data_IF_238322981766
#
_entry.id   IF_238322981766
#
_cell.length_a   1.000
_cell.length_b   1.000
_cell.length_c   1.000
_cell.angle_alpha   90.00
_cell.angle_beta   90.00
_cell.angle_gamma   90.00
#
_symmetry.space_group_name_H-M   'P 1'
#
loop_
_entity.id
_entity.type
_entity.pdbx_description
1 polymer ?
#
# COMPACT_ATOMS: atom_id res chain seq x y z
N UNK A 1 -20.79 -26.94 -21.02
CA UNK A 1 -21.82 -26.51 -22.46
C UNK A 1 -22.74 -25.20 -21.70
N UNK A 2 -23.05 -24.36 -22.40
CA UNK A 2 -22.74 -23.98 -24.03
C UNK A 2 -21.81 -23.04 -24.54
N UNK A 3 -21.53 -22.42 -25.76
CA UNK A 3 -20.99 -21.39 -26.24
C UNK A 3 -22.15 -20.76 -26.97
N UNK A 4 -22.43 -19.34 -26.84
CA UNK A 4 -22.76 -18.58 -28.47
C UNK A 4 -21.88 -17.86 -28.72
N UNK A 5 -21.22 -18.04 -30.16
CA UNK A 5 -20.17 -17.51 -30.89
C UNK A 5 -21.21 -15.86 -31.92
N UNK A 6 -20.89 -14.85 -31.66
CA UNK A 6 -21.44 -14.10 -32.73
C UNK A 6 -20.06 -13.08 -33.35
N UNK A 7 -19.32 -14.19 -34.64
CA UNK A 7 -19.03 -13.64 -35.82
C UNK A 7 -18.06 -12.14 -35.78
N UNK A 8 -17.32 -12.81 -36.23
CA UNK A 8 -15.90 -11.62 -37.07
C UNK A 8 -16.09 -12.43 -38.24
N UNK A 9 -15.33 -11.04 -39.04
CA UNK A 9 -15.41 -11.19 -40.64
C UNK A 9 -16.99 -10.62 -41.38
N UNK A 10 -17.00 -9.87 -41.25
CA UNK A 10 -17.77 -8.36 -41.97
C UNK A 10 -17.32 -7.00 -42.20
N UNK A 11 -15.55 -7.83 -42.46
CA UNK A 11 -15.06 -6.61 -44.00
C UNK A 11 -15.70 -5.66 -43.93
N UNK A 12 -14.19 -4.71 -43.27
CA UNK A 12 -13.76 -3.32 -43.71
C UNK A 12 -15.01 -2.33 -44.83
N UNK A 13 -15.16 -1.29 -44.15
CA UNK A 13 -15.73 -0.18 -44.61
C UNK A 13 -16.55 0.49 -43.22
N UNK A 14 -15.51 2.10 -43.46
CA UNK A 14 -15.63 2.70 -42.12
C UNK A 14 -15.41 2.83 -40.49
N UNK A 15 -13.84 2.32 -40.98
CA UNK A 15 -13.01 2.89 -39.81
C UNK A 15 -13.20 4.94 -39.54
N UNK A 16 -14.19 4.94 -39.00
CA UNK A 16 -13.97 6.66 -37.69
C UNK A 16 -12.60 6.66 -37.57
N UNK A 17 -12.15 7.81 -37.56
CA UNK A 17 -11.01 8.49 -36.96
C UNK A 17 -11.04 8.28 -35.75
N UNK A 18 -9.97 7.64 -34.71
CA UNK A 18 -9.87 7.86 -33.33
C UNK A 18 -10.28 9.16 -33.31
N UNK A 19 -11.10 9.73 -31.53
CA UNK A 19 -11.00 10.73 -31.80
C UNK A 19 -9.66 11.59 -31.46
N UNK A 20 -9.48 12.77 -31.95
CA UNK A 20 -8.19 13.42 -32.09
C UNK A 20 -7.82 13.64 -30.54
N UNK A 21 -6.77 13.67 -30.00
CA UNK A 21 -6.28 13.56 -28.62
C UNK A 21 -6.27 14.94 -28.30
N UNK A 22 -6.96 15.43 -27.58
CA UNK A 22 -7.63 17.10 -27.31
C UNK A 22 -5.90 17.71 -26.68
N UNK A 23 -5.31 18.11 -27.77
CA UNK A 23 -4.34 18.83 -27.58
C UNK A 23 -4.34 19.77 -26.17
N UNK A 24 -4.09 19.86 -24.86
CA UNK A 24 -4.06 20.13 -23.96
C UNK A 24 -3.53 21.71 -24.41
N UNK A 25 -3.95 22.70 -23.87
CA UNK A 25 -3.27 24.33 -24.57
C UNK A 25 -2.16 24.05 -23.55
N UNK A 26 -0.88 24.88 -23.88
CA UNK A 26 0.01 24.90 -22.96
C UNK A 26 -0.27 26.28 -22.09
N UNK A 27 -0.16 26.26 -20.36
CA UNK A 27 -0.56 27.36 -19.76
C UNK A 27 0.47 28.11 -19.98
N UNK A 28 0.16 29.62 -19.67
CA UNK A 28 0.86 30.43 -19.84
C UNK A 28 1.43 30.69 -18.86
N UNK A 29 2.57 30.86 -18.45
CA UNK A 29 3.36 30.85 -17.10
C UNK A 29 2.70 32.13 -16.33
N UNK A 30 2.36 31.24 -15.29
CA UNK A 30 1.70 31.77 -13.93
C UNK A 30 2.79 32.33 -12.81
N UNK A 31 2.66 33.50 -12.37
CA UNK A 31 3.72 34.40 -10.85
C UNK A 31 4.23 32.97 -10.69
N UNK A 32 5.89 32.60 -10.45
CA UNK A 32 6.58 32.19 -9.65
C UNK A 32 6.36 33.36 -8.14
N UNK A 33 6.03 32.46 -7.05
CA UNK A 33 6.95 32.93 -5.39
C UNK A 33 8.30 32.76 -5.75
N UNK A 34 9.09 33.97 -5.07
CA UNK A 34 10.37 34.48 -4.91
C UNK A 34 11.54 32.63 -4.78
N UNK A 35 12.65 32.87 -5.94
CA UNK A 35 13.04 31.93 -6.21
C UNK A 35 13.80 31.55 -4.87
N UNK A 36 14.03 30.38 -4.60
CA UNK A 36 14.87 29.58 -3.39
C UNK A 36 15.99 29.39 -4.54
N UNK A 37 17.08 29.96 -3.27
CA UNK A 37 18.12 29.52 -4.05
C UNK A 37 18.51 28.43 -4.25
N UNK A 38 19.27 28.25 -5.72
CA UNK A 38 19.78 27.52 -7.61
C UNK A 38 20.65 26.57 -6.59
N UNK A 39 21.14 26.38 -4.93
CA UNK A 39 22.73 25.68 -4.74
C UNK A 39 21.72 24.48 -3.33
N UNK A 40 20.77 24.86 -3.43
CA UNK A 40 19.89 24.02 -2.34
C UNK A 40 18.70 23.09 -3.01
N UNK A 41 18.83 23.24 -4.51
CA UNK A 41 17.75 22.29 -5.30
C UNK A 41 18.46 21.17 -6.39
N UNK A 42 19.92 20.17 -5.74
CA UNK A 42 20.33 19.15 -6.49
C UNK A 42 20.21 18.25 -5.98
N UNK A 43 18.79 17.99 -5.57
CA UNK A 43 18.30 16.35 -5.07
C UNK A 43 17.93 15.98 -6.54
N UNK A 44 18.71 15.48 -7.61
CA UNK A 44 18.42 14.90 -8.68
C UNK A 44 17.73 13.46 -8.26
N UNK A 45 17.00 13.42 -8.54
CA UNK A 45 16.14 11.86 -8.96
C UNK A 45 17.63 10.69 -9.55
N UNK A 46 18.02 11.12 -10.32
CA UNK A 46 19.55 10.63 -10.26
C UNK A 46 19.95 10.19 -9.19
N UNK A 47 20.11 10.81 -7.67
CA UNK A 47 20.82 10.16 -6.62
C UNK A 47 19.58 8.61 -5.82
N UNK A 48 18.62 8.84 -6.35
CA UNK A 48 17.63 7.99 -5.72
C UNK A 48 17.87 6.53 -6.21
N UNK A 49 18.07 5.72 -5.35
CA UNK A 49 18.67 4.33 -5.64
C UNK A 49 17.65 3.12 -6.07
N UNK A 50 18.09 2.39 -7.48
CA UNK A 50 17.14 1.27 -7.87
C UNK A 50 16.37 2.18 -8.78
N UNK A 51 15.82 3.08 -9.21
CA UNK A 51 15.11 3.38 -10.06
C UNK A 51 15.82 3.47 -11.51
N UNK A 52 15.01 2.61 -12.33
CA UNK A 52 15.53 2.81 -13.61
C UNK A 52 15.63 4.36 -14.54
N UNK A 53 16.25 4.46 -15.56
CA UNK A 53 16.60 5.48 -15.86
C UNK A 53 15.55 5.78 -16.86
N UNK A 54 14.21 5.03 -16.93
CA UNK A 54 12.88 5.58 -17.11
C UNK A 54 12.26 6.02 -16.07
N UNK A 55 11.97 5.47 -15.31
CA UNK A 55 11.32 5.66 -14.09
C UNK A 55 12.15 7.36 -13.57
N UNK A 56 13.54 7.46 -13.36
CA UNK A 56 14.19 8.78 -13.25
C UNK A 56 13.51 9.44 -14.12
N UNK A 57 13.70 9.97 -15.60
CA UNK A 57 13.34 10.99 -16.60
C UNK A 57 12.13 11.25 -16.11
N UNK A 58 10.74 10.23 -15.53
CA UNK A 58 9.66 10.74 -15.63
C UNK A 58 9.35 11.41 -14.33
N UNK A 59 10.03 11.22 -13.57
CA UNK A 59 10.42 11.93 -12.56
C UNK A 59 10.69 12.99 -12.18
N UNK A 60 11.68 13.57 -12.99
CA UNK A 60 12.30 14.97 -12.95
C UNK A 60 11.41 15.57 -14.04
N UNK A 61 11.05 14.99 -14.62
CA UNK A 61 9.83 16.01 -15.52
C UNK A 61 8.94 16.12 -15.08
N UNK A 62 8.23 15.29 -14.06
CA UNK A 62 6.79 15.78 -12.84
C UNK A 62 7.43 16.51 -11.43
N UNK A 63 8.84 16.54 -11.54
CA UNK A 63 9.20 17.55 -10.83
C UNK A 63 9.50 18.99 -10.93
N UNK A 64 9.91 19.07 -12.53
CA UNK A 64 10.15 20.30 -13.55
C UNK A 64 8.43 20.72 -13.58
N UNK A 65 7.66 20.40 -14.20
CA UNK A 65 6.16 20.56 -13.86
C UNK A 65 5.74 20.51 -12.58
N UNK A 66 5.65 19.84 -11.89
CA UNK A 66 4.35 19.89 -10.83
C UNK A 66 3.37 19.34 -11.04
N UNK A 67 2.58 18.81 -10.15
CA UNK A 67 1.90 18.25 -10.33
C UNK A 67 0.48 19.05 -9.28
N UNK A 68 -0.27 19.54 -10.40
CA UNK A 68 -1.47 20.55 -10.29
C UNK A 68 -2.94 19.33 -9.60
N UNK A 69 -2.93 19.65 -8.52
CA UNK A 69 -3.82 19.19 -7.56
C UNK A 69 -5.44 20.40 -7.31
N UNK A 70 -6.56 19.77 -7.52
CA UNK A 70 -7.59 20.65 -6.98
C UNK A 70 -8.49 20.18 -6.12
N UNK A 71 -9.27 20.48 -5.18
CA UNK A 71 -9.77 19.91 -4.02
C UNK A 71 -11.09 19.33 -4.74
N UNK A 72 -11.49 18.03 -4.73
CA UNK A 72 -12.52 17.59 -5.69
C UNK A 72 -13.54 17.53 -4.75
N UNK A 73 -13.90 17.77 -3.47
CA UNK A 73 -15.29 18.76 -3.02
C UNK A 73 -15.40 20.12 -2.98
N UNK A 74 -14.24 20.93 -3.37
CA UNK A 74 -14.65 22.22 -3.22
C UNK A 74 -14.29 22.62 -4.71
N UNK A 75 -15.39 23.21 -5.95
CA UNK A 75 -15.48 23.28 -7.21
C UNK A 75 -15.15 24.94 -7.13
N UNK A 76 -15.13 25.58 -6.19
CA UNK A 76 -14.88 26.55 -6.24
C UNK A 76 -13.19 27.10 -5.85
N UNK A 77 -12.60 26.57 -4.76
CA UNK A 77 -11.15 26.43 -4.37
C UNK A 77 -10.44 26.72 -5.94
N UNK A 78 -9.22 27.63 -5.64
CA UNK A 78 -8.56 27.44 -6.83
C UNK A 78 -7.46 26.23 -6.52
N UNK A 79 -7.16 25.37 -7.76
CA UNK A 79 -6.20 24.56 -7.55
C UNK A 79 -4.37 24.75 -7.58
N UNK A 80 -3.95 23.96 -6.55
CA UNK A 80 -2.15 24.65 -6.13
C UNK A 80 -1.29 23.35 -7.07
N UNK A 81 -0.44 23.74 -7.76
CA UNK A 81 0.56 22.83 -7.82
C UNK A 81 1.64 22.67 -6.89
N UNK A 82 1.68 20.93 -6.65
CA UNK A 82 2.89 20.41 -6.13
C UNK A 82 3.99 20.10 -6.28
N UNK A 83 4.71 20.75 -6.39
CA UNK A 83 6.82 19.98 -6.33
C UNK A 83 6.71 18.41 -6.25
N UNK A 84 7.20 17.60 -6.71
CA UNK A 84 7.27 16.47 -6.20
C UNK A 84 8.90 16.35 -6.05
N UNK A 85 9.15 16.28 -4.70
CA UNK A 85 10.51 16.14 -4.20
C UNK A 85 10.96 14.35 -3.55
N UNK A 86 12.59 14.12 -2.93
CA UNK A 86 12.69 12.51 -3.04
C UNK A 86 12.49 13.27 -1.20
N UNK A 87 12.06 12.37 -0.80
CA UNK A 87 11.82 12.86 0.94
C UNK A 87 13.39 11.33 1.86
N UNK A 88 13.75 10.82 0.88
CA UNK A 88 14.20 10.57 1.62
C UNK A 88 14.09 8.64 1.41
N UNK A 89 14.66 7.70 2.15
CA UNK A 89 14.42 6.33 1.87
C UNK A 89 14.00 6.58 3.29
N UNK A 90 13.13 5.21 3.10
CA UNK A 90 12.61 4.47 4.81
C UNK A 90 12.59 3.00 4.98
N UNK A 91 13.46 2.47 6.13
CA UNK A 91 13.77 1.11 6.33
C UNK A 91 12.34 0.50 6.37
N UNK A 92 12.87 -0.58 5.70
CA UNK A 92 11.68 -1.94 5.32
C UNK A 92 11.50 -2.85 6.38
N UNK A 93 11.24 -2.23 7.42
CA UNK A 93 10.98 -2.45 8.43
C UNK A 93 9.23 -2.97 9.08
N UNK A 94 8.05 -2.40 8.08
CA UNK A 94 7.08 -2.69 8.47
C UNK A 94 6.41 -1.36 8.47
N UNK A 95 7.14 -0.14 9.31
CA UNK A 95 6.62 0.98 10.04
C UNK A 95 7.09 2.06 8.73
N UNK A 96 7.58 1.50 7.12
CA UNK A 96 7.55 2.70 6.42
C UNK A 96 6.41 3.65 6.14
N UNK A 97 5.18 3.25 5.89
CA UNK A 97 3.97 3.98 5.55
C UNK A 97 4.10 5.15 6.31
N UNK A 98 4.23 4.63 7.72
CA UNK A 98 3.66 5.97 9.04
C UNK A 98 4.78 6.47 8.88
N UNK A 99 6.22 5.83 8.64
CA UNK A 99 7.66 6.78 8.16
C UNK A 99 7.58 7.93 7.53
N UNK A 100 7.00 7.46 6.31
CA UNK A 100 6.78 8.46 5.10
C UNK A 100 6.22 9.17 5.43
N UNK A 101 4.81 9.10 5.82
CA UNK A 101 3.65 9.92 6.46
C UNK A 101 3.75 10.47 7.13
N UNK A 102 4.65 10.83 8.49
CA UNK A 102 5.09 11.48 9.58
C UNK A 102 6.17 12.71 8.35
N UNK A 103 6.93 11.97 7.54
CA UNK A 103 8.10 12.91 6.99
C UNK A 103 7.27 13.71 6.36
N UNK A 104 6.24 13.41 5.37
CA UNK A 104 5.69 14.04 4.26
C UNK A 104 4.66 15.14 4.65
N UNK A 105 4.06 15.04 6.08
CA UNK A 105 3.28 15.75 6.86
C UNK A 105 4.34 16.84 8.05
N UNK A 106 5.73 16.87 8.25
CA UNK A 106 6.32 17.76 8.96
C UNK A 106 6.52 17.54 10.59
N UNK A 107 7.66 18.20 10.73
CA UNK A 107 8.23 17.10 12.26
C UNK A 107 7.20 17.80 13.56
N UNK A 108 6.32 18.61 13.31
CA UNK A 108 4.92 18.68 14.29
C UNK A 108 3.97 17.55 14.73
N UNK A 109 4.65 16.42 13.09
CA UNK A 109 3.60 14.99 12.99
C UNK A 109 4.10 13.91 14.30
N UNK A 110 2.85 13.33 14.71
CA UNK A 110 3.49 12.02 15.67
C UNK A 110 4.12 11.22 14.91
N UNK A 111 4.76 10.37 15.97
CA UNK A 111 5.68 9.01 15.74
C UNK A 111 5.15 8.53 14.69
N UNK A 112 5.73 7.20 13.95
CA UNK A 112 5.33 6.18 13.32
C UNK A 112 4.37 5.55 13.81
N UNK A 113 4.86 4.87 15.00
CA UNK A 113 3.94 4.48 16.12
C UNK A 113 2.37 5.21 16.38
N UNK A 114 2.55 6.47 16.96
CA UNK A 114 1.35 6.95 17.26
C UNK A 114 0.24 7.37 15.80
N UNK A 115 0.71 7.22 14.78
CA UNK A 115 0.15 7.04 13.47
C UNK A 115 -0.63 6.07 13.12
N UNK A 116 0.14 5.00 13.34
CA UNK A 116 0.31 3.80 13.25
C UNK A 116 -1.72 3.51 14.50
N UNK A 117 -1.43 3.54 15.81
CA UNK A 117 -2.24 3.98 16.31
C UNK A 117 -3.31 4.50 15.99
N UNK A 118 -3.57 6.00 15.72
CA UNK A 118 -4.50 6.71 14.93
C UNK A 118 -5.18 6.15 13.71
N UNK A 119 -4.28 5.91 12.71
CA UNK A 119 -4.97 5.07 11.45
C UNK A 119 -5.85 3.82 12.31
N UNK A 120 -5.38 2.51 13.42
CA UNK A 120 -5.71 1.45 13.50
C UNK A 120 -7.68 2.43 14.37
N UNK A 121 -7.31 3.49 15.04
CA UNK A 121 -8.71 3.76 16.21
C UNK A 121 -9.57 4.43 15.06
N UNK A 122 -9.04 5.00 13.87
CA UNK A 122 -9.73 5.92 12.88
C UNK A 122 -10.62 4.55 11.88
N UNK A 123 -9.79 3.97 11.59
CA UNK A 123 -10.54 2.95 10.71
C UNK A 123 -11.74 1.86 11.78
N UNK A 124 -11.61 2.03 13.30
CA UNK A 124 -12.16 0.78 14.34
C UNK A 124 -13.61 1.49 14.48
N UNK A 125 -13.71 3.01 14.53
CA UNK A 125 -14.74 3.60 14.52
C UNK A 125 -15.13 3.87 13.17
N UNK A 126 -15.15 3.78 12.06
CA UNK A 126 -15.47 3.73 11.14
C UNK A 126 -16.35 2.52 10.96
N UNK A 127 -15.72 1.38 11.13
CA UNK A 127 -15.96 -0.41 11.22
C UNK A 127 -16.57 -0.27 12.13
N UNK A 128 -17.04 0.12 13.22
CA UNK A 128 -17.81 0.22 14.35
C UNK A 128 -18.87 1.39 14.17
N UNK A 129 -19.19 2.28 13.20
CA UNK A 129 -20.28 2.94 12.88
C UNK A 129 -21.10 2.64 11.47
N UNK A 130 -20.10 1.70 10.90
CA UNK A 130 -21.09 0.70 9.74
C UNK A 130 -22.19 0.23 9.44
N UNK A 131 -22.62 0.12 8.49
CA UNK A 131 -23.67 -0.99 8.33
C UNK A 131 -23.03 -2.45 8.19
N UNK A 132 -24.04 -3.17 7.90
CA UNK A 132 -24.10 -4.48 7.95
C UNK A 132 -23.26 -4.87 6.32
N UNK A 133 -23.56 -3.94 5.43
CA UNK A 133 -23.23 -4.48 4.07
C UNK A 133 -21.99 -3.80 4.09
N UNK A 134 -21.57 -2.71 4.25
CA UNK A 134 -20.33 -1.95 4.46
C UNK A 134 -19.13 -2.54 5.13
N UNK A 135 -19.44 -3.23 6.59
CA UNK A 135 -18.74 -4.27 7.14
C UNK A 135 -18.24 -5.31 6.43
N UNK A 136 -19.21 -6.18 5.75
CA UNK A 136 -18.76 -7.11 5.27
C UNK A 136 -18.13 -7.11 4.11
N UNK A 137 -18.76 -5.56 3.49
CA UNK A 137 -17.09 -5.21 2.49
C UNK A 137 -15.85 -5.15 2.66
N UNK A 138 -15.97 -4.19 3.62
CA UNK A 138 -14.65 -4.60 4.96
C UNK A 138 -13.81 -5.63 4.93
N UNK A 139 -14.61 -6.73 5.61
CA UNK A 139 -14.28 -7.88 6.12
C UNK A 139 -13.70 -8.47 4.76
N UNK A 140 -14.24 -8.76 3.42
CA UNK A 140 -14.35 -9.25 1.99
C UNK A 140 -13.03 -8.94 1.65
N UNK A 141 -12.69 -7.06 1.68
CA UNK A 141 -11.57 -6.96 1.36
C UNK A 141 -10.17 -7.92 2.36
N UNK A 142 -10.09 -7.47 3.79
CA UNK A 142 -9.69 -7.70 4.43
C UNK A 142 -9.26 -9.41 4.49
N UNK A 143 -10.48 -10.60 4.03
CA UNK A 143 -10.01 -11.48 3.83
C UNK A 143 -9.31 -11.61 2.11
N UNK A 144 -9.73 -10.57 1.40
CA UNK A 144 -8.46 -10.85 0.18
C UNK A 144 -7.31 -10.77 0.42
N UNK A 145 -6.76 -9.86 1.28
CA UNK A 145 -5.46 -9.41 1.55
C UNK A 145 -4.95 -10.57 2.36
N UNK A 146 -5.30 -11.15 3.48
CA UNK A 146 -4.74 -11.61 4.75
C UNK A 146 -5.33 -13.26 4.52
N UNK A 147 -6.06 -13.56 4.11
CA UNK A 147 -6.97 -14.85 4.20
C UNK A 147 -7.03 -14.74 2.97
N UNK A 148 -6.81 -15.33 2.16
CA UNK A 148 -7.53 -15.65 0.59
C UNK A 148 -7.78 -17.14 0.45
N UNK A 149 -8.78 -17.19 -0.43
CA UNK A 149 -9.08 -19.13 -0.58
C UNK A 149 -8.40 -19.18 -1.83
N UNK A 150 -7.07 -20.39 -0.91
CA UNK A 150 -6.36 -21.03 -1.80
C UNK A 150 -6.98 -22.27 -2.62
N UNK A 151 -8.63 -22.59 -2.58
CA UNK A 151 -8.98 -23.20 -3.63
C UNK A 151 -9.00 -22.28 -4.75
N UNK A 152 -8.61 -20.72 -4.79
CA UNK A 152 -9.03 -20.06 -5.96
C UNK A 152 -8.01 -18.96 -5.73
N UNK A 153 -7.80 -18.09 -6.74
CA UNK A 153 -6.97 -17.14 -6.96
C UNK A 153 -5.15 -17.20 -7.60
N UNK A 154 -5.71 -18.01 -8.19
CA UNK A 154 -4.03 -18.25 -8.46
C UNK A 154 -3.56 -17.56 -9.92
N UNK A 155 -4.21 -17.24 -10.40
CA UNK A 155 -4.50 -16.61 -11.64
C UNK A 155 -3.85 -15.02 -11.44
N UNK A 156 -3.32 -14.63 -10.33
CA UNK A 156 -2.77 -12.84 -10.28
C UNK A 156 -1.28 -13.44 -9.84
N UNK A 157 -1.10 -13.88 -8.95
CA UNK A 157 0.59 -14.18 -8.41
C UNK A 157 0.58 -15.64 -7.32
N UNK A 158 1.83 -16.23 -7.99
CA UNK A 158 1.83 -17.76 -7.61
C UNK A 158 2.04 -18.22 -6.41
N UNK A 159 2.11 -16.85 -5.30
CA UNK A 159 2.36 -17.35 -4.54
C UNK A 159 0.88 -16.89 -3.34
N UNK A 160 0.10 -17.31 -2.81
CA UNK A 160 -0.78 -16.68 -1.75
C UNK A 160 -0.14 -16.45 -0.46
N UNK A 161 -0.27 -15.71 0.35
CA UNK A 161 -0.17 -15.45 1.63
C UNK A 161 -1.34 -15.33 2.64
N UNK A 162 -1.08 -16.39 3.59
CA UNK A 162 -2.10 -16.11 4.80
C UNK A 162 -1.52 -15.67 6.26
N UNK A 163 -1.72 -14.87 6.81
CA UNK A 163 -1.81 -13.93 7.98
C UNK A 163 -2.28 -14.40 9.23
N UNK A 164 -1.49 -14.82 10.17
CA UNK A 164 -1.82 -14.84 12.03
C UNK A 164 -1.56 -14.40 12.40
N UNK A 165 -2.04 -14.58 14.04
CA UNK A 165 -1.86 -13.19 14.76
C UNK A 165 -1.66 -14.40 16.22
N UNK A 166 -0.16 -14.79 16.47
CA UNK A 166 0.16 -15.65 17.45
C UNK A 166 0.47 -14.60 19.00
N UNK A 167 -0.37 -14.79 19.86
CA UNK A 167 -0.28 -14.06 20.67
C UNK A 167 1.00 -14.74 21.75
N UNK A 168 1.92 -13.57 22.27
CA UNK A 168 3.33 -13.75 22.54
C UNK A 168 3.32 -14.62 23.83
N UNK A 169 2.18 -14.45 25.01
CA UNK A 169 1.99 -15.18 25.70
C UNK A 169 1.83 -17.15 25.33
N UNK A 170 1.42 -17.16 24.28
CA UNK A 170 1.11 -18.59 23.97
C UNK A 170 1.97 -19.62 23.26
N UNK A 171 3.28 -18.55 23.00
CA UNK A 171 4.15 -18.90 21.97
C UNK A 171 4.73 -20.25 22.17
N UNK A 172 5.41 -21.06 23.75
CA UNK A 172 5.87 -21.39 24.12
C UNK A 172 4.92 -23.33 23.96
N UNK A 173 3.54 -22.65 24.09
CA UNK A 173 2.72 -23.72 23.92
C UNK A 173 2.18 -24.36 22.60
N UNK A 174 2.52 -23.05 21.68
CA UNK A 174 2.18 -23.30 20.28
C UNK A 174 3.61 -24.32 20.12
N UNK A 175 5.00 -23.69 20.33
CA UNK A 175 5.88 -24.69 19.88
C UNK A 175 5.98 -25.94 20.66
N UNK A 176 5.44 -26.40 21.75
CA UNK A 176 5.46 -27.82 22.23
C UNK A 176 4.14 -28.72 21.71
N UNK A 177 3.13 -27.96 20.85
CA UNK A 177 2.35 -28.58 20.13
C UNK A 177 2.16 -28.87 19.37
N UNK A 178 3.35 -27.93 18.16
CA UNK A 178 4.30 -28.30 17.04
C UNK A 178 5.19 -29.62 17.20
N UNK A 179 6.00 -29.13 18.39
CA UNK A 179 6.69 -30.94 18.56
C UNK A 179 6.01 -32.04 18.86
N UNK A 180 4.93 -32.07 19.87
CA UNK A 180 4.09 -33.08 19.70
C UNK A 180 3.86 -33.87 18.87
N UNK A 181 3.37 -33.49 17.71
CA UNK A 181 2.66 -33.64 16.27
C UNK A 181 3.93 -33.79 15.76
N UNK A 182 5.49 -33.53 15.63
CA UNK A 182 6.67 -34.12 15.07
C UNK A 182 6.76 -35.42 15.84
N UNK A 183 6.73 -35.94 17.34
CA UNK A 183 6.96 -36.70 17.76
C UNK A 183 6.07 -37.54 17.14
N UNK A 184 4.98 -37.69 17.02
CA UNK A 184 4.25 -38.35 16.17
C UNK A 184 4.18 -38.81 14.51
N UNK A 185 5.07 -38.14 14.07
CA UNK A 185 5.81 -38.47 12.78
C UNK A 185 5.12 -37.56 11.82
N UNK A 186 4.67 -36.32 12.40
CA UNK A 186 4.42 -34.97 11.22
C UNK A 186 5.53 -34.36 10.51
N UNK A 187 5.29 -34.29 9.46
CA UNK A 187 6.54 -33.23 8.89
C UNK A 187 6.05 -31.58 9.59
N UNK A 188 7.70 -31.11 9.68
CA UNK A 188 7.63 -30.02 11.26
C UNK A 188 6.27 -29.16 10.40
N UNK A 189 6.84 -28.77 9.04
CA UNK A 189 5.76 -27.56 8.49
C UNK A 189 4.52 -27.97 8.44
N UNK A 190 4.11 -29.33 8.30
CA UNK A 190 2.33 -29.22 8.16
C UNK A 190 1.98 -29.38 9.83
N UNK A 191 2.86 -29.73 11.10
CA UNK A 191 2.69 -29.95 12.06
C UNK A 191 2.50 -28.14 12.38
N UNK A 192 3.41 -27.54 11.84
CA UNK A 192 2.85 -25.89 12.29
C UNK A 192 1.81 -24.52 11.79
N UNK A 193 1.68 -25.26 10.51
CA UNK A 193 0.97 -25.16 9.76
C UNK A 193 -0.81 -25.38 10.68
N UNK A 194 -0.87 -26.91 10.66
CA UNK A 194 -2.16 -27.22 11.60
C UNK A 194 -2.33 -26.73 12.49
N UNK A 195 -1.18 -26.40 13.88
CA UNK A 195 -1.36 -25.93 14.66
C UNK A 195 -1.56 -24.53 14.79
N UNK A 196 -0.78 -23.60 14.17
CA UNK A 196 -0.92 -22.21 13.51
C UNK A 196 -2.68 -21.91 12.83
N UNK A 197 -2.95 -22.58 12.51
CA UNK A 197 -4.29 -22.51 11.95
C UNK A 197 -5.67 -22.74 13.11
N UNK A 198 -5.02 -24.20 13.59
CA UNK A 198 -6.25 -24.33 15.13
C UNK A 198 -6.03 -23.22 16.24
N UNK A 199 -4.80 -22.71 16.48
CA UNK A 199 -4.64 -21.80 17.86
C UNK A 199 -4.21 -20.44 17.61
N UNK A 200 -3.88 -20.19 16.09
CA UNK A 200 -3.97 -18.57 15.86
C UNK A 200 -4.80 -17.93 15.71
N UNK A 201 -5.14 -16.61 15.72
CA UNK A 201 -5.87 -15.65 14.80
C UNK A 201 -5.51 -15.34 13.47
N UNK A 202 -6.67 -15.86 12.35
CA UNK A 202 -6.55 -15.60 11.05
C UNK A 202 -6.80 -14.39 10.90
N UNK A 203 -6.36 -13.21 10.16
CA UNK A 203 -6.84 -12.22 10.00
C UNK A 203 -7.79 -12.01 8.57
N UNK A 204 -9.42 -11.81 9.19
CA UNK A 204 -10.15 -12.22 8.40
C UNK A 204 -11.46 -11.52 8.60
N UNK A 205 -11.42 -10.29 9.43
CA UNK A 205 -12.33 -9.45 9.82
C UNK A 205 -11.60 -8.07 10.06
N UNK A 206 -12.47 -7.24 10.13
CA UNK A 206 -12.04 -5.92 10.77
C UNK A 206 -11.31 -6.04 11.97
N UNK A 207 -11.93 -6.84 13.08
CA UNK A 207 -11.33 -6.57 14.09
C UNK A 207 -9.78 -7.29 14.47
N UNK A 208 -9.69 -8.72 13.42
CA UNK A 208 -8.08 -9.11 13.50
C UNK A 208 -7.50 -8.06 12.62
N UNK A 209 -7.99 -7.53 11.71
CA UNK A 209 -7.25 -6.46 11.21
C UNK A 209 -6.94 -5.58 11.87
N UNK A 210 -7.40 -5.05 12.87
CA UNK A 210 -7.39 -4.30 13.68
C UNK A 210 -5.76 -4.74 14.73
N UNK A 211 -5.94 -5.42 14.89
CA UNK A 211 -4.79 -5.96 15.89
C UNK A 211 -3.95 -6.41 14.91
N UNK A 212 -3.19 -6.79 14.03
CA UNK A 212 -2.58 -7.07 13.03
C UNK A 212 -1.77 -5.90 12.95
N UNK A 213 -2.81 -4.91 12.22
CA UNK A 213 -2.29 -3.45 12.32
C UNK A 213 -1.69 -2.75 13.39
N UNK A 214 -1.87 -2.71 14.35
CA UNK A 214 -1.61 -2.13 15.72
C UNK A 214 0.04 -2.91 16.41
N UNK A 215 0.75 -3.81 15.51
CA UNK A 215 1.56 -4.58 15.31
C UNK A 215 2.49 -3.66 14.98
N UNK A 216 3.79 -3.07 15.98
CA UNK A 216 4.85 -1.83 15.51
C UNK A 216 6.22 -2.35 15.62
N UNK A 217 6.39 -4.04 15.20
CA UNK A 217 7.39 -4.33 15.44
C UNK A 217 8.28 -3.95 16.96
N UNK A 218 7.48 -3.84 17.98
CA UNK A 218 8.16 -3.15 19.32
C UNK A 218 7.66 -4.15 20.54
N UNK A 219 9.02 -4.61 21.09
CA UNK A 219 8.82 -5.94 22.17
C UNK A 219 7.39 -5.70 22.75
N UNK A 220 6.80 -4.69 23.28
CA UNK A 220 5.26 -4.72 23.87
C UNK A 220 4.26 -4.95 23.16
N UNK A 221 4.48 -5.28 21.58
CA UNK A 221 3.32 -5.93 20.92
C UNK A 221 2.48 -7.07 21.55
N UNK A 222 1.58 -7.20 21.56
CA UNK A 222 0.84 -8.45 22.41
C UNK A 222 0.50 -9.73 21.02
N UNK A 223 0.94 -9.60 19.81
CA UNK A 223 0.65 -10.45 18.90
C UNK A 223 2.24 -10.65 18.35
N UNK A 224 2.67 -11.87 17.99
CA UNK A 224 3.74 -12.08 17.11
C UNK A 224 3.08 -12.37 15.37
N UNK A 225 3.06 -11.85 14.55
CA UNK A 225 2.53 -12.05 13.01
C UNK A 225 3.09 -13.55 12.29
N UNK A 226 2.40 -14.60 11.97
CA UNK A 226 2.52 -15.96 11.59
C UNK A 226 2.21 -15.83 10.01
N UNK A 227 3.31 -16.19 9.08
CA UNK A 227 2.75 -15.88 7.51
C UNK A 227 3.11 -17.12 6.99
N UNK A 228 2.02 -17.99 6.72
CA UNK A 228 2.16 -19.08 5.84
C UNK A 228 2.32 -18.33 4.23
N UNK A 229 3.29 -19.15 3.87
CA UNK A 229 3.50 -19.03 2.27
C UNK A 229 2.76 -20.05 2.02
N UNK A 230 2.02 -19.96 0.55
CA UNK A 230 1.32 -21.32 -0.51
C UNK A 230 1.96 -20.97 -1.69
N UNK A 231 1.99 -22.16 -2.17
CA UNK A 231 1.97 -21.96 -3.71
C UNK A 231 0.47 -22.80 -4.10
N UNK A 232 0.63 -23.52 -5.49
CA UNK A 232 -0.53 -24.40 -5.91
C UNK A 232 -0.97 -25.37 -5.43
N UNK A 233 0.74 -26.28 -4.86
CA UNK A 233 0.50 -27.38 -4.83
C UNK A 233 1.13 -27.62 -3.29
N UNK A 234 0.32 -26.51 -2.37
CA UNK A 234 0.34 -26.77 -1.05
C UNK A 234 1.45 -25.28 -0.39
N UNK A 235 1.76 -25.70 1.23
CA UNK A 235 2.61 -24.59 2.06
C UNK A 235 3.74 -24.83 1.73
N UNK A 236 4.45 -23.70 0.94
CA UNK A 236 5.91 -23.42 0.69
C UNK A 236 6.69 -23.12 1.87
N UNK A 237 5.92 -22.35 3.13
CA UNK A 237 7.19 -21.75 3.74
C UNK A 237 6.39 -21.19 4.93
N UNK A 238 7.15 -20.45 5.96
CA UNK A 238 6.72 -20.28 7.18
C UNK A 238 7.59 -19.46 7.86
N UNK A 239 7.03 -17.96 7.93
CA UNK A 239 7.69 -16.72 8.34
C UNK A 239 7.32 -16.81 9.65
N UNK A 240 8.17 -16.26 10.81
CA UNK A 240 7.55 -16.14 12.00
C UNK A 240 8.20 -14.80 12.41
N UNK A 241 7.45 -13.70 13.09
CA UNK A 241 7.95 -12.38 13.06
C UNK A 241 8.62 -12.95 14.99
N UNK A 242 9.82 -13.98 15.04
CA UNK A 242 9.51 -14.25 16.73
C UNK A 242 10.49 -12.95 17.66
N UNK A 243 11.30 -12.43 17.18
CA UNK A 243 11.98 -11.18 17.46
C UNK A 243 11.35 -9.85 17.95
N UNK A 244 10.11 -10.34 17.30
CA UNK A 244 8.45 -9.20 17.47
C UNK A 244 9.58 -7.61 17.00
N UNK A 245 10.51 -7.84 15.81
CA UNK A 245 11.37 -6.73 15.11
C UNK A 245 10.19 -6.16 13.69
N UNK A 246 9.35 -7.64 13.01
CA UNK A 246 8.77 -6.79 12.10
C UNK A 246 7.37 -6.19 12.80
N UNK A 247 6.98 -4.92 11.83
CA UNK A 247 5.73 -4.42 11.89
C UNK A 247 4.70 -4.71 11.06
N UNK A 248 3.43 -4.84 10.72
CA UNK A 248 2.30 -5.00 10.18
C UNK A 248 2.97 -3.93 8.61
N UNK A 249 2.59 -4.38 7.91
CA UNK A 249 2.79 -3.72 6.33
C UNK A 249 1.68 -2.61 6.16
N UNK A 250 1.58 -1.66 6.18
CA UNK A 250 1.20 -0.82 5.74
C UNK A 250 -0.17 -1.28 4.32
N UNK A 251 -1.43 -1.11 4.46
CA UNK A 251 -1.65 -1.33 2.99
C UNK A 251 -3.51 -0.28 2.79
N UNK A 252 -3.82 -0.44 2.17
CA UNK A 252 -4.76 0.70 1.43
C UNK A 252 -5.87 0.67 2.47
N UNK A 253 -6.45 0.27 3.27
CA UNK A 253 -7.00 0.12 4.78
C UNK A 253 -6.48 1.30 5.38
N UNK A 254 -5.19 1.10 5.77
CA UNK A 254 -4.30 2.07 6.47
C UNK A 254 -4.05 3.36 6.11
N UNK A 255 -4.00 3.21 4.99
CA UNK A 255 -3.82 4.66 3.96
C UNK A 255 -4.68 5.60 4.10
N UNK A 256 -6.37 5.23 4.05
CA UNK A 256 -7.46 5.58 4.11
C UNK A 256 -7.48 6.21 5.45
N UNK A 257 -7.31 5.14 6.31
CA UNK A 257 -7.81 5.85 7.92
C UNK A 257 -6.29 7.12 8.35
N UNK A 258 -5.35 6.96 7.55
CA UNK A 258 -4.58 8.54 7.71
C UNK A 258 -4.98 9.35 7.06
N UNK A 259 -5.52 8.99 5.39
CA UNK A 259 -6.62 10.36 5.22
C UNK A 259 -7.21 10.46 5.86
N UNK A 260 -8.21 9.85 5.87
CA UNK A 260 -9.14 9.90 7.07
C UNK A 260 -8.94 10.91 8.43
N UNK A 261 -8.10 10.49 9.37
CA UNK A 261 -7.09 11.29 10.69
C UNK A 261 -6.87 12.51 10.21
N UNK A 262 -6.15 12.85 9.04
CA UNK A 262 -5.60 13.65 8.97
C UNK A 262 -5.99 14.99 7.86
N UNK A 263 -7.54 14.36 7.23
CA UNK A 263 -8.56 14.92 6.98
C UNK A 263 -7.79 15.59 5.34
N UNK A 264 -6.97 15.03 4.38
CA UNK A 264 -6.63 15.71 3.18
C UNK A 264 -6.31 14.53 2.49
N UNK A 265 -6.34 14.28 1.03
CA UNK A 265 -6.12 12.93 0.59
C UNK A 265 -4.29 12.25 0.69
N UNK A 266 -4.10 11.27 0.52
CA UNK A 266 -3.21 10.86 0.48
C UNK A 266 -2.91 10.33 -1.22
N UNK A 267 -1.64 10.64 -1.88
CA UNK A 267 -1.32 9.94 -3.28
C UNK A 267 -0.02 9.25 -2.70
N UNK A 268 -0.68 7.68 -3.37
CA UNK A 268 0.44 6.54 -3.11
C UNK A 268 1.32 6.51 -4.93
N UNK A 269 1.84 7.37 -4.97
CA UNK A 269 3.20 7.39 -6.48
C UNK A 269 3.78 6.30 -6.43
N UNK A 270 3.34 5.58 -7.21
CA UNK A 270 3.91 4.19 -7.77
C UNK A 270 4.78 4.39 -8.92
N UNK A 271 6.20 3.67 -8.94
CA UNK A 271 6.48 3.80 -10.20
C UNK A 271 7.37 2.47 -10.64
N UNK A 272 7.04 1.75 -11.62
CA UNK A 272 6.63 0.32 -12.30
C UNK A 272 8.29 0.60 -13.32
N UNK A 273 8.58 -0.79 -13.37
CA UNK A 273 9.91 -1.04 -14.41
C UNK A 273 9.02 -1.43 -15.80
N UNK A 274 9.98 -1.24 -16.62
CA UNK A 274 9.77 -1.97 -18.25
C UNK A 274 9.04 -2.88 -18.63
N UNK A 275 9.33 -3.78 -17.46
CA UNK A 275 8.83 -4.78 -17.68
C UNK A 275 7.23 -5.46 -17.66
N UNK A 276 6.30 -3.82 -17.03
CA UNK A 276 5.30 -3.91 -17.32
C UNK A 276 4.48 -3.29 -18.33
N UNK A 277 5.18 -2.30 -19.02
CA UNK A 277 4.59 -1.04 -19.82
C UNK A 277 5.67 -1.42 -20.96
N UNK A 278 4.24 -0.56 -21.94
CA UNK A 278 5.06 -1.01 -23.25
C UNK A 278 5.07 0.71 -23.93
N UNK A 279 4.29 1.89 -23.39
CA UNK A 279 4.64 2.91 -23.27
C UNK A 279 5.73 3.91 -22.79
N UNK A 280 6.63 4.39 -22.42
CA UNK A 280 7.94 5.18 -22.16
C UNK A 280 7.25 6.04 -20.89
N UNK A 281 6.28 6.98 -21.66
CA UNK A 281 5.27 8.07 -20.41
C UNK A 281 4.67 6.88 -19.26
N UNK A 282 4.00 5.73 -19.22
CA UNK A 282 3.34 5.48 -18.40
C UNK A 282 3.95 4.19 -17.00
N UNK A 283 5.05 4.72 -16.44
CA UNK A 283 5.71 4.26 -15.78
C UNK A 283 5.64 4.84 -13.97
N UNK A 284 4.53 5.63 -14.47
CA UNK A 284 4.41 6.49 -12.94
C UNK A 284 3.13 6.75 -12.83
N UNK A 285 2.71 6.24 -11.47
CA UNK A 285 0.96 6.41 -11.39
C UNK A 285 0.70 6.92 -9.98
N UNK A 286 -0.47 7.57 -9.96
CA UNK A 286 -0.76 8.09 -8.24
C UNK A 286 -2.39 7.28 -8.29
N UNK A 287 -2.07 7.35 -7.29
CA UNK A 287 -2.90 6.08 -6.34
C UNK A 287 -3.84 6.82 -5.81
N UNK A 288 -4.94 7.54 -5.46
CA UNK A 288 -5.46 8.18 -4.83
C UNK A 288 -6.36 7.70 -3.58
N UNK A 289 -5.75 8.23 -2.25
CA UNK A 289 -6.84 7.64 -1.46
C UNK A 289 -7.75 8.95 -0.77
N UNK A 290 -8.87 9.12 -0.78
CA UNK A 290 -9.74 10.54 -0.04
C UNK A 290 -10.07 10.03 1.38
N UNK A 291 -10.42 10.88 2.32
CA UNK A 291 -10.93 10.87 3.45
C UNK A 291 -12.45 10.61 3.26
N UNK A 292 -12.89 9.89 4.47
CA UNK A 292 -14.34 9.15 4.49
C UNK A 292 -15.18 10.69 4.82
N UNK A 293 -14.29 11.56 5.54
CA UNK A 293 -14.91 13.28 5.78
C UNK A 293 -14.45 13.98 4.69
N UNK A 294 -15.02 15.40 5.18
CA UNK A 294 -14.26 16.58 4.36
C UNK A 294 -12.99 17.18 3.93
N UNK A 295 -12.31 17.08 3.17
CA UNK A 295 -10.75 17.58 2.85
C UNK A 295 -11.20 18.82 3.30
N UNK A 296 -9.95 18.77 4.26
CA UNK A 296 -9.83 20.83 4.94
C UNK A 296 -7.97 20.97 4.54
N UNK A 297 -7.16 19.65 3.97
CA UNK A 297 -5.78 19.95 4.23
C UNK A 297 -5.45 19.56 2.80
N UNK A 298 -4.25 20.30 2.48
CA UNK A 298 -3.49 20.09 1.27
C UNK A 298 -2.83 18.35 1.25
N UNK A 299 -3.02 17.55 -0.08
CA UNK A 299 -2.62 16.59 -0.13
C UNK A 299 -1.21 16.19 0.09
N UNK A 300 -0.70 14.56 0.41
CA UNK A 300 0.62 14.63 0.67
C UNK A 300 0.91 13.45 -0.43
N UNK A 301 1.72 12.79 -1.26
CA UNK A 301 2.06 12.30 -1.87
C UNK A 301 3.43 11.15 -1.28
N UNK A 302 3.15 9.91 -1.11
CA UNK A 302 4.04 9.17 -0.94
C UNK A 302 4.86 8.27 -1.69
N UNK A 303 6.10 7.87 -1.92
CA UNK A 303 6.77 7.21 -2.99
C UNK A 303 6.67 5.66 -2.91
N UNK A 304 6.01 5.08 -3.60
CA UNK A 304 6.67 3.16 -3.45
C UNK A 304 7.59 3.22 -4.75
N UNK A 305 8.58 2.71 -4.58
CA UNK A 305 9.53 2.12 -5.80
C UNK A 305 8.98 0.50 -6.05
N UNK A 306 8.42 0.09 -7.10
CA UNK A 306 7.91 -1.12 -7.65
C UNK A 306 8.65 -2.21 -7.11
N UNK A 307 7.65 -3.10 -7.00
CA UNK A 307 7.47 -4.68 -6.92
C UNK A 307 9.14 -5.11 -6.97
N UNK A 308 9.30 -5.48 -5.36
CA UNK A 308 10.24 -6.72 -4.99
C UNK A 308 9.72 -6.45 -2.94
N UNK A 309 10.24 -7.62 -2.40
CA UNK A 309 10.37 -7.23 -1.08
C UNK A 309 11.19 -6.47 -0.94
N UNK A 310 11.66 -5.51 0.18
CA UNK A 310 12.19 -4.51 0.42
C UNK A 310 12.11 -3.12 -0.59
N UNK A 311 12.24 -2.54 0.07
CA UNK A 311 12.17 -0.87 -0.44
C UNK A 311 11.19 0.51 -0.77
N UNK A 312 10.49 0.50 0.62
CA UNK A 312 9.63 1.85 0.60
C UNK A 312 10.56 2.83 0.43
N UNK A 313 10.43 4.26 -0.49
CA UNK A 313 10.72 5.62 0.07
C UNK A 313 10.06 6.47 0.06
N UNK A 314 10.14 7.55 0.77
CA UNK A 314 9.42 8.79 1.15
C UNK A 314 9.42 10.17 -0.20
N UNK A 315 8.00 10.33 -0.71
CA UNK A 315 8.24 11.49 -1.59
C UNK A 315 7.65 12.85 -0.57
N UNK A 316 9.22 14.11 -0.54
CA UNK A 316 8.43 15.17 -0.33
C UNK A 316 7.82 16.02 -0.97
N UNK A 317 6.90 16.75 -0.63
CA UNK A 317 5.98 17.75 -1.39
C UNK A 317 6.42 19.35 -0.27
N UNK A 318 7.50 19.80 -0.56
CA UNK A 318 6.84 21.05 -0.49
C UNK A 318 5.89 22.03 -1.52
N UNK A 319 5.03 22.76 -0.74
CA UNK A 319 4.35 23.93 -1.31
C UNK A 319 5.05 24.94 -1.75
#
# INVERSE_FOLDING_TARGET
MGKLLSNSAAVAETLNPSPSLLQWPDPDPIHTPEAVDPATASFAWAAVSGLDEQQRRRLEKIHARGVFWKNPRDAEAPGVAFRLEHGGDVEADGNCLFTAARRAMGPKTAGARELRQRAVRRFLEDYGSADGAAREAADVAIRHLYSPDLKAGWGIHVVQEVKLLAKKADREGLDAAIQELVDLGLQREGAAESIYKDRCIAINDGLSWAKYMSISGSPEDEYDIITLQYTEEGLLSIDENRNGHAAAFGDDIAIEGLATEFRREVYVVQAHGSDAMVDENDCVFFLPHSPRVQICEPPIFLFMKGTGKHNLATIWCNA
#
